data_IF_133762341047
#
_entry.id   IF_133762341047
#
_cell.length_a   1.000
_cell.length_b   1.000
_cell.length_c   1.000
_cell.angle_alpha   90.00
_cell.angle_beta   90.00
_cell.angle_gamma   90.00
#
_symmetry.space_group_name_H-M   'P 1'
#
loop_
_entity.id
_entity.type
_entity.pdbx_description
1 polymer ?
#
# COMPACT_ATOMS: atom_id res chain seq x y z
N UNK A 1 26.69 21.87 17.15
CA UNK A 1 25.84 22.18 15.47
C UNK A 1 26.58 23.53 14.64
N UNK A 2 26.65 22.91 13.17
CA UNK A 2 27.09 24.27 12.77
C UNK A 2 25.78 24.85 12.20
N UNK A 3 25.92 25.99 12.49
CA UNK A 3 25.07 27.14 11.71
C UNK A 3 25.25 26.92 10.24
N UNK A 4 24.41 26.53 9.12
CA UNK A 4 24.95 26.40 7.85
C UNK A 4 24.80 28.21 7.76
N UNK A 5 25.84 28.96 7.34
CA UNK A 5 25.69 30.84 6.93
C UNK A 5 24.64 30.30 5.85
N UNK A 6 23.37 31.33 5.66
CA UNK A 6 23.27 31.80 4.17
C UNK A 6 24.04 32.03 3.45
N UNK A 7 24.64 31.85 2.64
CA UNK A 7 25.65 31.75 1.86
C UNK A 7 25.06 33.44 1.04
N UNK A 8 26.25 33.78 0.40
CA UNK A 8 25.90 35.37 0.32
C UNK A 8 25.19 35.35 -1.27
N UNK A 9 25.64 34.38 -1.84
CA UNK A 9 24.82 34.11 -3.19
C UNK A 9 23.11 34.20 -3.26
N UNK A 10 23.42 33.22 -2.38
CA UNK A 10 21.70 33.11 -1.74
C UNK A 10 21.32 33.76 -1.56
N UNK A 11 21.28 34.96 -1.24
CA UNK A 11 20.81 36.14 -0.47
C UNK A 11 20.56 37.14 -1.29
N UNK A 12 21.48 37.18 -2.39
CA UNK A 12 21.52 37.89 -3.64
C UNK A 12 20.45 37.42 -4.35
N UNK A 13 20.16 36.15 -4.60
CA UNK A 13 19.54 35.26 -5.76
C UNK A 13 18.22 35.16 -5.10
N UNK A 14 17.65 35.11 -3.95
CA UNK A 14 16.73 34.86 -3.08
C UNK A 14 15.65 35.80 -3.63
N UNK A 15 15.32 37.29 -3.72
CA UNK A 15 14.86 37.71 -4.43
C UNK A 15 14.58 37.77 -5.82
N UNK A 16 15.16 37.70 -6.41
CA UNK A 16 15.13 36.87 -7.82
C UNK A 16 14.03 35.96 -8.30
N UNK A 17 14.58 34.94 -7.27
CA UNK A 17 13.60 34.08 -7.40
C UNK A 17 12.33 33.96 -6.71
N UNK A 18 12.11 34.54 -5.23
CA UNK A 18 10.89 35.10 -5.21
C UNK A 18 10.16 35.85 -6.47
N UNK A 19 10.62 37.02 -6.94
CA UNK A 19 10.11 37.74 -7.90
C UNK A 19 9.54 36.78 -9.12
N UNK A 20 10.70 35.86 -9.15
CA UNK A 20 10.31 34.62 -10.72
C UNK A 20 9.00 33.94 -10.20
N UNK A 21 9.39 33.75 -9.05
CA UNK A 21 7.92 32.97 -8.40
C UNK A 21 6.95 33.32 -8.31
N UNK A 22 6.63 34.62 -7.89
CA UNK A 22 5.64 35.60 -7.92
C UNK A 22 5.39 36.13 -9.43
N UNK A 23 5.80 36.17 -9.97
CA UNK A 23 5.57 36.46 -11.87
C UNK A 23 4.69 34.69 -12.44
N UNK A 24 5.07 33.82 -11.91
CA UNK A 24 4.97 32.22 -12.41
C UNK A 24 3.57 32.34 -11.81
N UNK A 25 3.05 32.27 -9.88
CA UNK A 25 2.07 32.57 -9.84
C UNK A 25 0.82 33.71 -10.46
N UNK A 26 1.57 34.83 -11.18
CA UNK A 26 0.76 35.52 -11.41
C UNK A 26 -0.15 35.26 -12.98
N UNK A 27 1.13 34.56 -13.35
CA UNK A 27 0.58 34.10 -14.86
C UNK A 27 -0.55 32.44 -14.24
N UNK A 28 -0.26 31.93 -13.22
CA UNK A 28 -1.11 30.85 -13.30
C UNK A 28 -2.16 31.17 -12.72
N UNK A 29 -2.39 32.18 -12.29
CA UNK A 29 -3.75 32.93 -12.17
C UNK A 29 -5.10 33.09 -12.63
N UNK A 30 -5.59 31.93 -12.63
CA UNK A 30 -7.02 32.14 -13.71
C UNK A 30 -7.99 33.34 -13.59
N UNK A 31 -7.96 33.92 -14.77
CA UNK A 31 -8.42 35.11 -15.11
C UNK A 31 -10.03 35.01 -14.87
N UNK A 32 -10.35 33.54 -15.18
CA UNK A 32 -11.90 33.68 -15.78
C UNK A 32 -12.28 31.94 -15.78
N UNK A 33 -12.93 31.96 -14.86
CA UNK A 33 -13.89 30.52 -14.39
C UNK A 33 -15.18 30.49 -15.40
N UNK A 34 -15.04 30.12 -17.11
CA UNK A 34 -15.92 29.57 -18.21
C UNK A 34 -16.17 28.25 -17.31
N UNK A 35 -17.65 27.70 -17.51
CA UNK A 35 -17.83 26.48 -17.23
C UNK A 35 -18.60 25.87 -18.67
N UNK A 36 -17.40 25.30 -18.86
CA UNK A 36 -17.60 23.96 -20.27
C UNK A 36 -18.82 23.17 -20.61
N UNK A 37 -19.62 23.14 -21.17
CA UNK A 37 -21.35 22.58 -21.16
C UNK A 37 -21.36 21.30 -21.58
N UNK A 38 -20.16 20.99 -21.83
CA UNK A 38 -19.72 19.17 -22.57
C UNK A 38 -18.95 18.26 -21.61
N UNK A 39 -17.84 19.34 -20.50
CA UNK A 39 -17.86 18.91 -19.60
C UNK A 39 -18.57 18.77 -18.47
N UNK A 40 -19.69 19.41 -18.48
CA UNK A 40 -20.76 19.26 -17.34
C UNK A 40 -21.54 18.28 -17.68
N UNK A 41 -21.90 18.23 -19.06
CA UNK A 41 -22.48 16.89 -19.44
C UNK A 41 -22.08 15.36 -19.50
N UNK A 42 -20.65 15.55 -19.58
CA UNK A 42 -19.54 14.87 -19.32
C UNK A 42 -19.67 13.97 -17.64
N UNK A 43 -19.61 15.27 -16.73
CA UNK A 43 -19.73 15.24 -15.59
C UNK A 43 -21.08 14.66 -14.98
N UNK A 44 -22.01 14.89 -15.45
CA UNK A 44 -23.37 14.47 -14.99
C UNK A 44 -23.51 13.26 -15.53
N UNK A 45 -23.63 13.12 -16.84
CA UNK A 45 -23.67 11.44 -17.19
C UNK A 45 -22.61 10.45 -17.24
N UNK A 46 -21.31 10.49 -16.84
CA UNK A 46 -20.08 10.30 -17.62
C UNK A 46 -19.83 9.67 -15.68
N UNK A 47 -20.98 8.83 -14.88
CA UNK A 47 -20.82 8.10 -13.65
C UNK A 47 -20.21 6.97 -13.71
N UNK A 48 -20.21 6.18 -14.99
CA UNK A 48 -19.63 4.81 -14.78
C UNK A 48 -18.15 5.21 -15.19
N UNK A 49 -17.90 6.08 -16.57
CA UNK A 49 -16.71 6.19 -16.53
C UNK A 49 -15.65 6.50 -15.35
N UNK A 50 -16.37 7.76 -14.40
CA UNK A 50 -15.37 8.22 -13.35
C UNK A 50 -15.35 6.69 -12.36
N UNK A 51 -16.21 5.98 -11.96
CA UNK A 51 -16.40 5.01 -11.18
C UNK A 51 -14.76 4.25 -11.46
N UNK A 52 -15.21 3.75 -13.16
CA UNK A 52 -13.57 2.88 -13.57
C UNK A 52 -12.78 3.70 -13.21
N UNK A 53 -12.46 4.88 -13.81
CA UNK A 53 -11.55 5.51 -13.55
C UNK A 53 -10.79 5.85 -12.03
N UNK A 54 -11.55 5.99 -11.22
CA UNK A 54 -11.13 5.81 -9.72
C UNK A 54 -10.85 4.34 -9.61
N UNK A 55 -11.36 3.38 -9.81
CA UNK A 55 -10.83 1.80 -9.76
C UNK A 55 -9.03 1.76 -10.35
N UNK A 56 -9.24 2.16 -11.26
CA UNK A 56 -8.08 1.94 -12.16
C UNK A 56 -7.10 3.05 -11.48
N UNK A 57 -6.99 4.32 -11.25
CA UNK A 57 -6.55 4.91 -10.28
C UNK A 57 -5.98 4.88 -8.87
N UNK A 58 -7.08 3.67 -8.47
CA UNK A 58 -6.76 2.63 -7.19
C UNK A 58 -5.63 1.83 -7.73
N UNK A 59 -5.95 0.84 -8.36
CA UNK A 59 -5.37 -0.22 -9.14
C UNK A 59 -3.68 0.49 -9.66
N UNK A 60 -3.50 1.23 -10.43
CA UNK A 60 -2.24 1.90 -10.79
C UNK A 60 -1.40 2.38 -9.43
N UNK A 61 -1.87 3.38 -8.35
CA UNK A 61 -1.42 3.81 -7.04
C UNK A 61 -0.60 2.50 -6.36
N UNK A 62 -1.92 1.25 -6.66
CA UNK A 62 -1.27 -0.08 -5.72
C UNK A 62 0.47 -0.78 -6.09
N UNK A 63 0.09 -0.64 -7.52
CA UNK A 63 0.88 -1.25 -8.66
C UNK A 63 2.58 -0.41 -8.26
N UNK A 64 2.75 1.00 -8.62
CA UNK A 64 3.10 2.30 -8.21
C UNK A 64 3.95 1.72 -6.35
N UNK A 65 2.85 1.41 -5.78
CA UNK A 65 3.52 1.67 -4.53
C UNK A 65 4.07 -0.03 -4.08
N UNK A 66 3.90 -1.17 -5.03
CA UNK A 66 4.40 -2.48 -4.98
C UNK A 66 6.10 -2.39 -5.75
N UNK A 67 5.77 -0.97 -6.71
CA UNK A 67 6.96 -1.24 -7.43
C UNK A 67 8.02 -0.51 -6.70
N UNK A 68 7.76 0.96 -5.86
CA UNK A 68 8.83 1.16 -4.93
C UNK A 68 9.30 0.02 -3.99
N UNK A 69 8.03 -0.05 -3.61
CA UNK A 69 8.90 -1.40 -2.00
C UNK A 69 9.48 -2.34 -2.66
N UNK A 70 8.93 -2.63 -4.01
CA UNK A 70 10.08 -3.85 -4.53
C UNK A 70 11.70 -3.21 -5.04
N UNK A 71 11.61 -2.13 -5.36
CA UNK A 71 12.65 -1.61 -5.87
C UNK A 71 13.57 -0.91 -3.89
N UNK A 72 13.27 -0.57 -3.39
CA UNK A 72 13.40 -0.20 -1.58
C UNK A 72 14.45 -1.80 -1.42
N UNK A 73 13.32 -2.55 -1.04
CA UNK A 73 13.65 -3.80 -0.61
C UNK A 73 14.75 -4.71 -1.17
N UNK A 74 14.95 -4.27 -2.76
CA UNK A 74 16.58 -4.45 -3.56
C UNK A 74 17.27 -2.97 -3.18
N UNK A 75 17.22 -2.45 -2.72
CA UNK A 75 18.40 -1.07 -2.06
C UNK A 75 18.70 -1.68 -0.79
N UNK A 76 17.66 -2.26 -0.02
CA UNK A 76 18.04 -2.73 1.63
C UNK A 76 18.99 -3.56 1.67
N UNK A 77 19.01 -4.85 0.44
CA UNK A 77 19.29 -5.85 0.20
C UNK A 77 20.58 -6.06 0.19
N UNK A 78 20.92 -5.26 -1.00
CA UNK A 78 22.22 -4.26 -1.79
C UNK A 78 22.80 -3.79 -0.75
N UNK A 79 22.36 -3.08 -0.33
CA UNK A 79 23.25 -2.80 1.32
C UNK A 79 23.98 -3.21 2.40
N UNK A 80 22.63 -3.97 3.11
CA UNK A 80 23.19 -5.00 3.93
C UNK A 80 23.95 -5.96 3.28
N UNK A 81 24.52 -6.85 2.35
CA UNK A 81 25.36 -7.21 1.61
C UNK A 81 27.04 -6.68 1.32
N UNK A 82 26.62 -4.93 0.98
CA UNK A 82 27.93 -4.22 1.37
C UNK A 82 28.42 -4.13 2.80
N UNK A 83 27.09 -4.28 3.45
CA UNK A 83 27.95 -3.75 4.68
C UNK A 83 28.31 -5.20 5.21
N UNK A 84 27.56 -6.57 4.93
CA UNK A 84 28.19 -7.93 5.61
C UNK A 84 29.73 -7.84 4.77
N UNK A 85 30.31 -7.33 4.00
CA UNK A 85 31.41 -7.80 2.59
C UNK A 85 32.41 -6.59 3.79
N UNK A 86 31.76 -5.36 3.92
CA UNK A 86 32.93 -4.24 4.64
C UNK A 86 33.04 -4.87 5.69
N UNK A 87 31.67 -5.61 6.53
CA UNK A 87 32.66 -5.78 8.13
C UNK A 87 33.73 -7.65 7.47
N UNK A 88 32.79 -8.57 6.90
CA UNK A 88 33.72 -9.41 6.88
C UNK A 88 35.26 -8.99 6.15
N UNK A 89 35.34 -7.73 5.48
CA UNK A 89 36.75 -7.83 4.94
C UNK A 89 37.32 -7.17 6.18
N UNK A 90 36.99 -6.24 7.17
CA UNK A 90 37.32 -5.87 8.44
C UNK A 90 37.71 -6.71 9.44
N UNK A 91 36.69 -7.83 9.30
CA UNK A 91 37.43 -9.03 10.44
C UNK A 91 38.53 -9.80 9.88
N UNK A 92 38.60 -10.18 8.68
CA UNK A 92 39.64 -10.82 8.06
C UNK A 92 41.18 -9.97 8.24
N UNK A 93 41.11 -8.47 8.42
CA UNK A 93 41.90 -7.60 8.08
C UNK A 93 42.63 -7.48 9.50
N UNK A 94 41.64 -7.53 10.11
CA UNK A 94 42.36 -7.74 11.74
C UNK A 94 42.84 -9.09 12.28
N UNK A 95 42.08 -10.00 11.74
CA UNK A 95 42.69 -11.45 11.75
C UNK A 95 44.22 -11.82 11.49
N UNK A 96 44.56 -11.12 9.98
CA UNK A 96 45.24 -11.16 9.49
C UNK A 96 46.60 -10.12 10.37
N UNK A 97 46.51 -8.61 10.26
CA UNK A 97 46.99 -7.95 11.03
C UNK A 97 47.72 -8.07 12.39
N UNK A 98 46.58 -9.05 13.06
CA UNK A 98 47.84 -9.50 14.50
C UNK A 98 48.66 -10.60 14.03
N UNK A 99 48.91 -11.12 12.78
CA UNK A 99 49.89 -12.23 12.38
C UNK A 99 50.86 -11.48 12.45
N UNK A 100 51.20 -10.24 11.78
CA UNK A 100 52.46 -9.43 10.99
C UNK A 100 52.76 -8.50 11.49
N UNK A 101 53.37 -8.70 12.77
CA UNK A 101 54.39 -8.36 13.52
C UNK A 101 55.60 -8.63 12.41
N UNK A 102 56.96 -8.73 12.09
CA UNK A 102 57.98 -9.28 11.13
C UNK A 102 57.56 -9.65 10.40
N UNK A 103 57.91 -8.97 9.16
CA UNK A 103 57.86 -9.86 7.95
C UNK A 103 57.45 -8.83 6.81
N UNK A 104 58.94 -8.01 6.63
CA UNK A 104 59.34 -7.51 5.00
C UNK A 104 59.31 -8.67 4.04
N UNK A 105 57.97 -8.73 3.03
CA UNK A 105 58.27 -9.41 2.43
C UNK A 105 58.25 -8.87 0.96
N UNK A 106 59.20 -9.05 0.51
CA UNK A 106 60.15 -7.98 -0.94
C UNK A 106 58.88 -9.06 -1.93
N UNK A 107 58.23 -8.16 -2.79
CA UNK A 107 57.22 -8.40 -3.57
C UNK A 107 57.33 -9.19 -5.33
N UNK A 108 58.62 -10.61 -5.16
CA UNK A 108 58.88 -10.80 -6.20
C UNK A 108 58.46 -12.12 -6.60
N UNK A 109 57.40 -12.95 -6.72
CA UNK A 109 57.34 -14.43 -7.35
C UNK A 109 56.79 -14.30 -8.09
N UNK A 110 56.38 -14.56 -9.22
CA UNK A 110 55.45 -15.54 -9.70
C UNK A 110 55.21 -16.93 -9.96
N UNK A 111 54.55 -17.00 -10.31
CA UNK A 111 54.11 -18.51 -10.42
C UNK A 111 53.53 -19.45 -9.35
N UNK A 112 52.45 -20.39 -9.01
CA UNK A 112 51.98 -21.11 -10.18
C UNK A 112 50.57 -20.82 -10.12
N UNK A 113 49.98 -21.64 -11.43
CA UNK A 113 48.59 -21.69 -11.81
C UNK A 113 48.22 -23.12 -11.08
N UNK A 114 46.95 -22.69 -10.38
CA UNK A 114 46.32 -23.27 -10.31
C UNK A 114 44.88 -24.38 -10.81
N UNK A 115 45.57 -25.59 -11.20
CA UNK A 115 44.23 -25.95 -11.62
C UNK A 115 43.28 -26.07 -11.40
N UNK A 116 42.17 -25.94 -12.06
CA UNK A 116 40.61 -26.05 -11.86
C UNK A 116 40.46 -27.59 -11.42
N UNK A 117 40.39 -27.85 -10.21
CA UNK A 117 39.47 -28.96 -9.70
C UNK A 117 38.50 -28.71 -9.85
N UNK A 118 37.62 -30.14 -10.75
CA UNK A 118 36.62 -30.30 -11.55
C UNK A 118 36.09 -30.89 -10.18
N UNK A 119 34.83 -29.98 -9.52
CA UNK A 119 34.22 -30.77 -8.30
C UNK A 119 33.10 -31.13 -8.68
N UNK A 120 32.82 -32.15 -9.11
CA UNK A 120 31.40 -33.13 -9.64
C UNK A 120 30.60 -32.52 -8.18
N UNK A 121 29.54 -32.21 -8.40
CA UNK A 121 28.29 -31.76 -7.60
C UNK A 121 26.87 -32.94 -7.77
N UNK A 122 26.94 -33.68 -7.10
CA UNK A 122 25.89 -34.49 -7.13
C UNK A 122 24.95 -33.55 -6.63
N UNK A 123 23.75 -33.62 -7.35
CA UNK A 123 22.30 -33.08 -7.20
C UNK A 123 21.37 -34.11 -6.48
N UNK A 124 21.41 -33.57 -4.98
CA UNK A 124 19.93 -35.04 -4.75
C UNK A 124 18.26 -34.39 -5.77
N UNK A 125 18.48 -35.42 -6.15
CA UNK A 125 17.18 -35.78 -7.06
C UNK A 125 15.80 -34.92 -6.96
N UNK A 126 16.05 -33.84 -7.16
CA UNK A 126 14.28 -32.82 -7.04
C UNK A 126 13.31 -33.65 -7.85
N UNK A 127 12.76 -33.90 -7.20
CA UNK A 127 11.27 -34.62 -6.94
C UNK A 127 10.25 -33.42 -7.90
N UNK A 128 10.03 -33.26 -8.82
CA UNK A 128 9.21 -32.28 -9.57
C UNK A 128 7.52 -32.86 -9.70
N UNK A 129 7.07 -32.99 -8.72
CA UNK A 129 5.59 -33.48 -8.77
C UNK A 129 4.83 -32.67 -9.93
N UNK A 130 4.22 -33.00 -10.61
CA UNK A 130 3.44 -32.35 -12.05
C UNK A 130 1.98 -32.53 -11.91
N UNK A 131 1.29 -31.64 -10.85
CA UNK A 131 -0.45 -31.80 -10.98
C UNK A 131 -0.88 -31.69 -12.37
N UNK A 132 -1.14 -32.33 -13.41
CA UNK A 132 -2.02 -32.49 -14.36
C UNK A 132 -3.22 -31.53 -13.48
N UNK A 133 -3.31 -29.99 -13.68
CA UNK A 133 -4.92 -29.27 -13.46
C UNK A 133 -5.21 -29.40 -14.62
N UNK A 134 -6.39 -31.04 -14.71
CA UNK A 134 -7.24 -30.93 -15.99
C UNK A 134 -8.58 -29.61 -15.66
N UNK A 135 -8.10 -28.95 -17.19
CA UNK A 135 -9.37 -27.36 -17.30
C UNK A 135 -10.17 -27.89 -17.14
N UNK A 136 -10.49 -27.21 -15.71
CA UNK A 136 -11.81 -27.22 -14.88
C UNK A 136 -12.81 -26.24 -15.88
N UNK A 137 -13.71 -27.40 -16.96
CA UNK A 137 -14.51 -26.29 -17.59
C UNK A 137 -16.03 -26.23 -16.83
N UNK A 138 -16.24 -24.97 -16.97
CA UNK A 138 -17.40 -24.58 -15.81
C UNK A 138 -18.56 -24.90 -16.45
N UNK A 139 -18.76 -25.95 -17.42
CA UNK A 139 -19.90 -26.83 -17.79
C UNK A 139 -19.88 -28.00 -16.65
N UNK A 140 -19.07 -28.79 -16.22
CA UNK A 140 -19.09 -29.39 -15.39
C UNK A 140 -19.63 -29.28 -13.68
N UNK A 141 -19.75 -28.21 -13.31
CA UNK A 141 -20.21 -27.08 -12.50
C UNK A 141 -21.24 -27.37 -11.89
N UNK A 142 -22.09 -27.04 -13.40
CA UNK A 142 -23.68 -26.75 -13.63
C UNK A 142 -24.25 -28.66 -13.62
N UNK A 143 -23.78 -29.39 -13.33
CA UNK A 143 -23.90 -30.65 -13.30
C UNK A 143 -24.33 -31.16 -11.78
N UNK A 144 -23.47 -30.68 -10.82
CA UNK A 144 -23.46 -30.47 -9.70
C UNK A 144 -24.79 -29.60 -8.75
N UNK A 145 -24.90 -28.46 -9.28
CA UNK A 145 -25.65 -27.24 -9.15
C UNK A 145 -27.41 -27.64 -9.51
N UNK A 146 -27.82 -28.74 -9.02
CA UNK A 146 -29.13 -28.91 -9.57
C UNK A 146 -30.47 -27.78 -9.60
N UNK A 147 -30.32 -26.91 -10.74
CA UNK A 147 -31.11 -25.68 -11.29
C UNK A 147 -30.84 -25.67 -12.18
N UNK A 148 -32.86 -26.12 -12.67
CA UNK A 148 -33.53 -25.92 -13.99
C UNK A 148 -33.26 -24.43 -14.51
N UNK A 149 -33.03 -23.83 -15.64
CA UNK A 149 -33.41 -22.26 -15.97
C UNK A 149 -34.80 -22.41 -16.20
N UNK A 150 -35.40 -21.54 -15.41
CA UNK A 150 -37.00 -21.16 -15.41
C UNK A 150 -37.07 -20.61 -17.19
N UNK A 151 -38.00 -20.53 -17.62
CA UNK A 151 -38.45 -19.74 -18.62
C UNK A 151 -38.70 -18.69 -17.86
N UNK A 152 -38.51 -17.37 -19.67
CA UNK A 152 -38.47 -16.25 -19.54
C UNK A 152 -40.02 -16.27 -19.70
N UNK A 153 -40.41 -15.20 -18.71
CA UNK A 153 -42.16 -14.73 -18.92
C UNK A 153 -42.67 -13.12 -18.89
N UNK A 154 -43.05 -12.43 -19.69
CA UNK A 154 -42.84 -10.93 -19.82
C UNK A 154 -43.42 -9.94 -19.09
N UNK A 155 -42.81 -8.54 -19.47
CA UNK A 155 -43.19 -7.68 -18.91
C UNK A 155 -44.66 -7.18 -17.60
N UNK A 156 -44.75 -6.32 -16.62
CA UNK A 156 -45.22 -5.50 -16.11
C UNK A 156 -44.40 -4.84 -15.34
N UNK A 157 -45.11 -3.07 -16.40
CA UNK A 157 -44.73 -1.41 -15.63
C UNK A 157 -45.07 -1.52 -14.60
N UNK A 158 -44.60 -1.09 -13.98
CA UNK A 158 -45.07 -0.56 -12.34
C UNK A 158 -44.49 0.72 -12.09
N UNK A 159 -45.28 1.68 -12.10
CA UNK A 159 -44.56 3.24 -11.78
C UNK A 159 -44.05 3.36 -10.36
N UNK A 160 -43.53 5.01 -10.04
CA UNK A 160 -43.18 4.54 -8.74
C UNK A 160 -43.89 5.43 -7.99
N UNK A 161 -44.00 5.18 -6.77
CA UNK A 161 -45.02 5.72 -5.68
C UNK A 161 -44.70 7.02 -5.50
N UNK A 162 -46.19 7.97 -5.44
CA UNK A 162 -45.81 9.59 -5.42
C UNK A 162 -45.95 9.83 -3.75
N UNK A 163 -44.57 10.74 -3.18
CA UNK A 163 -44.51 11.00 -1.79
C UNK A 163 -45.07 12.35 -1.44
N UNK A 164 -46.17 12.37 -0.95
CA UNK A 164 -47.22 13.11 -0.36
C UNK A 164 -46.30 14.04 1.13
N UNK A 165 -46.01 15.37 1.27
CA UNK A 165 -45.61 15.98 2.43
C UNK A 165 -46.40 15.65 3.31
N UNK A 166 -46.05 15.53 4.64
CA UNK A 166 -46.89 16.38 5.60
C UNK A 166 -45.97 16.76 6.89
N UNK A 167 -46.77 17.65 7.20
CA UNK A 167 -46.09 18.51 8.06
C UNK A 167 -45.84 18.05 9.72
N UNK A 168 -44.83 18.80 10.31
CA UNK A 168 -44.90 19.14 11.96
C UNK A 168 -46.01 19.22 12.83
N UNK A 169 -45.61 18.36 13.92
CA UNK A 169 -46.53 18.76 15.34
C UNK A 169 -45.45 18.83 16.17
N UNK A 170 -45.25 19.56 17.11
CA UNK A 170 -44.37 19.68 18.42
C UNK A 170 -45.48 18.71 19.35
N UNK A 171 -45.25 17.98 20.24
CA UNK A 171 -45.77 18.54 21.64
C UNK A 171 -44.79 17.03 22.54
N UNK A 172 -45.28 17.54 23.90
CA UNK A 172 -44.39 17.38 25.21
C UNK A 172 -43.66 16.17 25.95
N UNK A 173 -43.10 16.67 26.81
CA UNK A 173 -42.14 15.90 27.84
C UNK A 173 -43.07 14.37 28.59
N UNK A 174 -42.61 13.56 28.53
CA UNK A 174 -42.67 12.81 29.68
C UNK A 174 -41.51 12.10 29.78
N UNK A 175 -40.80 11.53 31.30
CA UNK A 175 -40.04 10.93 31.37
C UNK A 175 -40.29 9.64 32.37
N UNK A 176 -40.30 8.32 31.09
CA UNK A 176 -40.19 6.79 31.60
C UNK A 176 -39.39 6.48 31.21
N UNK A 177 -38.20 6.18 32.19
CA UNK A 177 -37.20 4.99 31.78
C UNK A 177 -37.37 3.88 30.84
N UNK A 178 -36.54 4.22 29.27
CA UNK A 178 -37.25 2.28 28.75
C UNK A 178 -35.96 1.92 28.75
N UNK A 179 -36.28 0.22 28.91
CA UNK A 179 -35.26 -0.93 28.92
C UNK A 179 -34.76 -0.09 27.87
N UNK A 180 -33.57 -0.91 27.82
CA UNK A 180 -32.51 -0.35 26.37
C UNK A 180 -33.25 -2.06 25.76
N UNK A 181 -34.07 -1.31 24.47
CA UNK A 181 -34.53 -2.29 23.18
C UNK A 181 -32.82 -2.14 22.25
N UNK A 182 -32.86 -3.53 21.98
CA UNK A 182 -31.80 -3.97 20.75
C UNK A 182 -31.63 -2.94 19.76
N UNK A 183 -31.00 -2.39 19.35
CA UNK A 183 -31.04 -1.23 18.60
C UNK A 183 -31.07 -2.12 17.14
N UNK A 184 -31.89 -2.10 16.75
CA UNK A 184 -32.07 -2.46 14.73
C UNK A 184 -31.08 -1.52 14.11
N UNK A 185 -29.88 -2.30 13.64
CA UNK A 185 -28.83 -2.55 12.82
C UNK A 185 -29.14 -1.34 12.39
N UNK A 186 -28.86 0.69 12.25
CA UNK A 186 -28.78 1.15 11.82
C UNK A 186 -27.17 1.55 11.98
N UNK A 187 -26.23 1.53 11.32
CA UNK A 187 -25.14 1.63 11.26
C UNK A 187 -24.46 3.17 12.04
N UNK A 188 -23.36 2.13 13.12
CA UNK A 188 -23.00 2.90 14.42
C UNK A 188 -22.32 3.88 14.03
N UNK A 189 -22.58 5.23 14.37
CA UNK A 189 -21.90 6.39 13.94
C UNK A 189 -20.36 5.97 14.21
N UNK A 190 -19.42 7.02 12.61
CA UNK A 190 -18.07 6.79 12.90
C UNK A 190 -17.27 6.69 13.79
N UNK A 191 -18.16 7.60 15.02
CA UNK A 191 -17.21 7.74 16.46
C UNK A 191 -17.24 6.41 17.47
N UNK A 192 -18.65 6.12 17.41
CA UNK A 192 -19.24 4.55 17.90
C UNK A 192 -18.12 3.44 17.69
N UNK A 193 -17.83 3.18 16.43
CA UNK A 193 -16.78 2.32 15.67
C UNK A 193 -15.62 2.53 15.88
N UNK A 194 -15.17 3.85 16.32
CA UNK A 194 -13.65 4.04 16.53
C UNK A 194 -13.39 3.50 17.94
N UNK A 195 -14.41 4.01 18.66
CA UNK A 195 -15.06 3.81 20.04
C UNK A 195 -14.41 2.68 20.81
N UNK A 196 -15.08 2.15 19.65
CA UNK A 196 -15.01 -0.34 19.85
C UNK A 196 -13.72 -0.52 19.29
N UNK A 197 -13.48 0.22 18.02
CA UNK A 197 -12.35 -0.38 17.43
C UNK A 197 -10.89 -0.32 19.14
N UNK A 198 -10.71 1.03 19.55
CA UNK A 198 -9.69 1.19 20.43
C UNK A 198 -10.12 0.19 21.66
N UNK A 199 -11.50 -0.15 22.39
CA UNK A 199 -11.90 -0.78 23.09
C UNK A 199 -11.19 -2.16 22.87
N UNK A 200 -11.25 -3.15 21.92
CA UNK A 200 -11.01 -4.03 21.18
C UNK A 200 -9.23 -4.53 21.06
N UNK A 201 -8.90 -3.30 21.07
CA UNK A 201 -7.20 -3.14 20.90
C UNK A 201 -6.48 -3.13 22.10
N UNK A 202 -7.15 -2.50 23.01
CA UNK A 202 -6.82 -2.45 24.32
C UNK A 202 -6.67 -3.65 25.51
N UNK A 203 -7.80 -4.65 25.08
CA UNK A 203 -8.25 -5.96 25.28
C UNK A 203 -7.29 -6.64 24.88
N UNK A 204 -6.87 -6.50 23.86
CA UNK A 204 -5.98 -7.46 22.94
C UNK A 204 -4.48 -7.26 23.64
N UNK A 205 -3.92 -6.09 23.48
CA UNK A 205 -2.78 -5.19 23.67
C UNK A 205 -2.86 -5.84 25.28
N UNK A 206 -3.82 -5.82 26.34
CA UNK A 206 -4.20 -6.51 27.75
C UNK A 206 -3.66 -8.20 27.79
N UNK A 207 -4.15 -8.55 26.82
CA UNK A 207 -4.35 -10.24 27.11
C UNK A 207 -2.99 -10.63 26.21
N UNK A 208 -2.22 -10.03 25.07
CA UNK A 208 -1.11 -10.00 25.05
C UNK A 208 0.17 -9.72 26.02
N UNK A 209 -0.17 -9.03 26.96
CA UNK A 209 0.89 -8.58 27.97
C UNK A 209 0.68 -9.89 29.08
N UNK A 210 -0.30 -10.03 29.90
CA UNK A 210 -0.70 -11.27 30.58
C UNK A 210 0.01 -12.41 29.83
N UNK A 211 -0.36 -12.57 28.53
CA UNK A 211 0.03 -14.03 28.15
C UNK A 211 2.25 -14.15 28.00
N UNK A 212 2.39 -12.74 28.04
CA UNK A 212 4.04 -12.55 28.04
C UNK A 212 4.46 -12.57 29.04
N UNK A 213 3.78 -12.29 30.00
CA UNK A 213 4.12 -11.47 31.79
C UNK A 213 3.91 -12.72 32.46
N UNK A 214 3.87 -14.43 31.99
CA UNK A 214 3.79 -15.76 32.42
C UNK A 214 5.11 -16.53 31.27
N UNK A 215 6.04 -16.06 32.33
CA UNK A 215 7.48 -16.60 32.33
C UNK A 215 8.56 -16.10 33.13
#
# INVERSE_FOLDING_TARGET
>A
MSKKGISNISLLTHENKIWAAKKKQKKEQVKEVVFDEDSRREFLTGFRKRKLARQEAGKAKAIERERQGRLEARREKRKELAERARENARAVESAYAGNTETGDFDASTPTQQAQPEEMEFENEEQLATVTVVEDFDAVDLKLLSGVEPAKEDKSTYIPPPTKTATSRVQTSKSTKKLKPTKPKFRYETKAATKREKTKQRAKREERAKRKNGRR
#
